data_IF_394529418456
#
_entry.id   IF_394529418456
#
_cell.length_a   1.000
_cell.length_b   1.000
_cell.length_c   1.000
_cell.angle_alpha   90.00
_cell.angle_beta   90.00
_cell.angle_gamma   90.00
#
_symmetry.space_group_name_H-M   'P 1'
#
loop_
_entity.id
_entity.type
_entity.pdbx_description
1 polymer ?
#
# COMPACT_ATOMS: atom_id res chain seq x y z
N UNK A 1 63.38 -11.53 -27.05
CA UNK A 1 63.09 -10.38 -26.45
C UNK A 1 61.48 -10.91 -26.55
N UNK A 2 61.10 -12.15 -25.77
CA UNK A 2 59.34 -12.63 -25.16
C UNK A 2 58.56 -11.36 -24.65
N UNK A 3 57.28 -11.11 -25.35
CA UNK A 3 56.20 -10.17 -25.10
C UNK A 3 55.47 -11.16 -24.28
N UNK A 4 55.82 -10.73 -22.57
CA UNK A 4 54.86 -11.12 -21.83
C UNK A 4 53.27 -10.82 -21.99
N UNK A 5 52.47 -11.74 -21.97
CA UNK A 5 50.98 -11.16 -22.46
C UNK A 5 50.30 -11.50 -20.82
N UNK A 6 50.54 -10.57 -20.58
CA UNK A 6 49.49 -9.99 -19.37
C UNK A 6 48.30 -10.41 -19.49
N UNK A 7 47.94 -11.78 -18.20
CA UNK A 7 46.50 -12.47 -18.36
C UNK A 7 45.52 -11.45 -17.93
N UNK A 8 45.14 -10.54 -18.75
CA UNK A 8 43.72 -9.48 -18.45
C UNK A 8 43.16 -10.42 -17.62
N UNK A 9 42.67 -9.80 -15.91
CA UNK A 9 41.92 -10.46 -15.21
C UNK A 9 40.56 -10.57 -15.71
N UNK A 10 39.65 -11.30 -15.90
CA UNK A 10 38.41 -11.38 -16.10
C UNK A 10 37.42 -11.38 -14.85
N UNK A 11 37.99 -11.16 -13.65
CA UNK A 11 37.43 -11.35 -12.35
C UNK A 11 36.99 -10.06 -11.40
N UNK A 12 37.01 -8.99 -12.24
CA UNK A 12 36.07 -7.77 -11.59
C UNK A 12 35.15 -7.87 -12.70
N UNK A 13 34.49 -8.14 -13.40
CA UNK A 13 33.44 -8.40 -14.54
C UNK A 13 31.94 -9.03 -14.01
N UNK A 14 32.45 -10.31 -13.84
CA UNK A 14 31.27 -11.02 -13.24
C UNK A 14 30.41 -10.80 -12.07
N UNK A 15 31.20 -9.87 -10.99
CA UNK A 15 30.30 -9.11 -9.64
C UNK A 15 29.25 -8.48 -10.31
N UNK A 16 29.75 -7.41 -11.18
CA UNK A 16 28.66 -6.15 -11.18
C UNK A 16 27.17 -6.95 -12.07
N UNK A 17 27.51 -7.68 -13.08
CA UNK A 17 26.45 -8.63 -13.43
C UNK A 17 26.18 -9.12 -12.78
N UNK A 18 26.48 -10.36 -12.05
CA UNK A 18 25.85 -10.95 -10.69
C UNK A 18 25.09 -9.97 -9.96
N UNK A 19 25.32 -8.85 -9.47
CA UNK A 19 24.64 -7.80 -8.85
C UNK A 19 23.40 -7.39 -9.35
N UNK A 20 23.64 -6.79 -10.45
CA UNK A 20 22.35 -6.28 -11.06
C UNK A 20 21.20 -7.45 -11.39
N UNK A 21 21.77 -8.61 -11.70
CA UNK A 21 20.68 -9.94 -11.96
C UNK A 21 20.03 -10.15 -10.31
N UNK A 22 21.13 -10.08 -9.82
CA UNK A 22 20.53 -10.42 -7.97
C UNK A 22 19.56 -9.47 -7.49
N UNK A 23 19.42 -8.04 -7.97
CA UNK A 23 18.54 -7.25 -7.63
C UNK A 23 17.25 -6.99 -8.51
N UNK A 24 17.38 -7.36 -9.70
CA UNK A 24 16.37 -7.54 -10.62
C UNK A 24 15.68 -9.10 -9.66
N UNK A 25 15.95 -9.90 -9.44
CA UNK A 25 15.46 -11.20 -8.91
C UNK A 25 15.18 -10.38 -7.64
N UNK A 26 15.40 -9.84 -6.57
CA UNK A 26 14.95 -9.63 -5.11
C UNK A 26 13.58 -8.90 -5.42
N UNK A 27 14.09 -7.66 -6.72
CA UNK A 27 12.90 -6.72 -6.43
C UNK A 27 11.39 -7.97 -7.17
N UNK A 28 12.00 -8.41 -7.81
CA UNK A 28 10.53 -9.45 -8.56
C UNK A 28 10.10 -10.21 -7.54
N UNK A 29 10.85 -10.80 -6.69
CA UNK A 29 10.38 -11.40 -5.47
C UNK A 29 9.97 -10.84 -4.54
N UNK A 30 10.13 -9.93 -4.25
CA UNK A 30 9.31 -8.88 -3.45
C UNK A 30 7.75 -8.02 -4.07
N UNK A 31 8.53 -7.79 -5.12
CA UNK A 31 6.64 -7.68 -6.13
C UNK A 31 5.99 -8.80 -6.10
N UNK A 32 6.42 -9.74 -6.61
CA UNK A 32 5.27 -11.28 -6.08
C UNK A 32 4.56 -11.24 -4.83
N UNK A 33 5.64 -10.94 -3.94
CA UNK A 33 4.85 -11.49 -2.35
C UNK A 33 3.98 -10.45 -2.02
N UNK A 34 4.35 -9.33 -2.40
CA UNK A 34 3.87 -8.26 -1.90
C UNK A 34 2.64 -7.18 -2.78
N UNK A 35 2.83 -6.87 -4.15
CA UNK A 35 2.10 -6.71 -5.25
C UNK A 35 2.59 -4.94 -5.50
N UNK A 36 3.52 -4.92 -4.27
CA UNK A 36 4.18 -3.42 -4.47
C UNK A 36 4.37 -2.50 -5.98
N UNK A 37 3.79 -1.39 -6.69
CA UNK A 37 4.26 -1.36 -7.99
C UNK A 37 5.79 -0.99 -7.86
N UNK A 38 6.32 0.15 -6.85
CA UNK A 38 7.05 0.79 -6.85
C UNK A 38 8.49 -0.54 -6.76
N UNK A 39 8.47 -1.70 -6.45
CA UNK A 39 9.28 -2.42 -6.93
C UNK A 39 9.57 -3.49 -8.41
N UNK A 40 8.25 -2.98 -8.69
CA UNK A 40 8.51 -3.49 -10.22
C UNK A 40 8.92 -2.25 -11.15
N UNK A 41 8.68 -1.35 -10.76
CA UNK A 41 9.15 0.13 -11.69
C UNK A 41 10.44 0.13 -11.17
N UNK A 42 11.45 -0.20 -9.73
CA UNK A 42 12.80 -0.51 -9.29
C UNK A 42 13.26 -1.72 -10.43
N UNK A 43 12.39 -2.98 -10.85
CA UNK A 43 13.41 -3.65 -11.60
C UNK A 43 13.49 -3.64 -12.80
N UNK A 44 12.08 -2.47 -12.93
CA UNK A 44 12.74 -2.21 -14.72
C UNK A 44 13.58 -1.03 -14.90
N UNK A 45 13.75 -0.06 -14.20
CA UNK A 45 15.04 1.11 -14.50
C UNK A 45 16.03 -0.01 -13.74
N UNK A 46 15.95 -0.64 -13.02
CA UNK A 46 17.65 -1.18 -13.21
C UNK A 46 17.89 -2.03 -14.30
N UNK A 47 16.71 -3.06 -14.86
CA UNK A 47 17.07 -3.74 -16.15
C UNK A 47 17.34 -2.33 -17.10
N UNK A 48 16.64 -1.72 -17.18
CA UNK A 48 17.35 -0.69 -18.45
C UNK A 48 18.21 0.47 -18.34
N UNK A 49 18.69 0.76 -17.47
CA UNK A 49 19.73 1.33 -16.92
C UNK A 49 21.19 0.69 -16.50
N UNK A 50 20.81 -0.18 -15.85
CA UNK A 50 22.04 -0.89 -14.67
C UNK A 50 22.32 -1.97 -15.96
N UNK A 51 21.66 -2.51 -16.91
CA UNK A 51 22.53 -3.67 -17.66
C UNK A 51 23.26 -2.60 -18.93
N UNK A 52 22.59 -2.04 -19.64
CA UNK A 52 23.49 -1.31 -20.72
C UNK A 52 25.02 -0.69 -19.95
N UNK A 53 24.72 0.03 -18.90
CA UNK A 53 25.40 0.54 -18.42
C UNK A 53 26.62 -0.50 -17.70
N UNK A 54 26.61 -1.54 -17.50
CA UNK A 54 27.22 -2.62 -16.96
C UNK A 54 27.57 -3.05 -18.44
N UNK A 55 27.19 -3.47 -19.42
CA UNK A 55 27.63 -3.69 -20.76
C UNK A 55 28.45 -2.50 -21.33
N UNK A 56 28.20 -1.46 -21.09
CA UNK A 56 29.09 -0.22 -21.84
C UNK A 56 30.49 -0.62 -20.73
N UNK A 57 30.51 -0.48 -19.71
CA UNK A 57 31.49 -0.93 -18.78
C UNK A 57 32.26 -2.17 -19.16
N UNK A 58 31.77 -2.95 -19.81
CA UNK A 58 32.35 -4.40 -19.89
C UNK A 58 32.61 -4.31 -21.45
N UNK A 59 32.51 -3.30 -22.26
CA UNK A 59 33.44 -2.95 -23.41
C UNK A 59 34.54 -2.37 -23.91
N UNK A 60 34.67 -1.17 -22.43
CA UNK A 60 35.93 0.22 -22.72
C UNK A 60 36.55 -0.14 -21.59
N UNK A 61 37.85 0.12 -21.86
CA UNK A 61 39.08 -0.08 -21.44
C UNK A 61 39.37 -0.27 -19.93
N UNK A 62 40.04 -1.46 -19.18
CA UNK A 62 40.53 -1.72 -17.87
C UNK A 62 40.75 0.01 -16.67
N UNK A 63 40.93 0.86 -17.34
CA UNK A 63 41.49 1.84 -16.41
C UNK A 63 40.10 2.83 -15.61
N UNK A 64 38.76 2.57 -16.60
CA UNK A 64 37.88 2.98 -16.01
C UNK A 64 37.01 1.94 -15.53
N UNK A 65 37.34 0.59 -15.06
CA UNK A 65 36.27 0.04 -14.37
C UNK A 65 35.80 0.38 -12.61
N UNK A 66 37.20 1.14 -11.87
CA UNK A 66 36.49 1.88 -11.23
C UNK A 66 35.27 2.76 -10.77
N UNK A 67 35.32 3.31 -11.84
CA UNK A 67 34.49 4.33 -11.91
C UNK A 67 33.15 3.96 -11.68
N UNK A 68 32.84 2.84 -13.05
CA UNK A 68 31.87 1.81 -13.29
C UNK A 68 31.32 1.77 -12.17
N UNK A 69 31.82 1.01 -11.26
CA UNK A 69 31.57 0.08 -10.19
C UNK A 69 31.10 1.15 -8.85
N UNK A 70 32.29 2.09 -9.27
CA UNK A 70 31.06 3.20 -8.11
C UNK A 70 29.50 3.76 -8.95
N UNK A 71 29.44 4.39 -9.96
CA UNK A 71 28.43 4.29 -10.34
C UNK A 71 27.33 3.67 -10.08
N UNK A 72 27.40 2.21 -10.37
CA UNK A 72 26.66 1.19 -9.89
C UNK A 72 26.25 1.07 -8.25
N UNK A 73 27.42 1.14 -7.83
CA UNK A 73 27.55 0.96 -6.17
C UNK A 73 26.46 2.29 -5.45
N UNK A 74 26.62 3.28 -6.24
CA UNK A 74 25.60 4.95 -6.26
C UNK A 74 24.38 4.56 -6.42
N UNK A 75 24.14 3.66 -7.57
CA UNK A 75 22.76 4.07 -7.86
C UNK A 75 22.02 2.66 -6.95
N UNK A 76 22.74 1.69 -6.63
CA UNK A 76 22.05 0.58 -5.97
C UNK A 76 21.44 1.13 -4.82
N UNK A 77 22.85 2.12 -4.11
CA UNK A 77 22.52 2.82 -2.91
C UNK A 77 20.89 3.88 -3.11
N UNK A 78 21.03 4.49 -4.13
CA UNK A 78 20.02 5.48 -4.28
C UNK A 78 18.78 4.95 -4.88
N UNK A 79 18.82 3.67 -4.86
CA UNK A 79 17.66 2.86 -5.67
C UNK A 79 16.76 1.89 -3.69
N UNK A 80 17.66 1.48 -3.04
CA UNK A 80 17.69 0.95 -1.98
C UNK A 80 16.61 2.51 -0.82
N UNK A 81 17.91 3.46 -0.88
CA UNK A 81 17.08 4.73 -0.46
C UNK A 81 15.59 5.04 -0.38
N UNK A 82 15.79 5.12 -2.44
CA UNK A 82 13.99 5.25 -2.84
C UNK A 82 13.13 4.42 -2.06
N UNK A 83 13.41 3.16 -2.15
CA UNK A 83 12.84 2.11 -1.60
C UNK A 83 12.52 2.34 -0.10
N UNK A 84 13.29 2.49 0.64
CA UNK A 84 12.70 2.68 2.11
C UNK A 84 12.29 4.24 2.50
N UNK A 85 12.34 5.26 1.56
CA UNK A 85 11.93 6.35 1.83
C UNK A 85 10.55 6.30 1.33
N UNK A 86 10.36 5.79 0.11
CA UNK A 86 9.09 6.00 -0.80
C UNK A 86 8.14 4.97 -0.56
N UNK A 87 7.14 5.45 0.17
CA UNK A 87 5.79 4.19 0.30
C UNK A 87 5.41 3.46 -0.67
N UNK A 88 5.47 2.15 -0.94
CA UNK A 88 5.02 1.40 -2.19
C UNK A 88 3.94 1.69 -2.19
N UNK A 89 3.07 2.03 -3.52
CA UNK A 89 1.54 1.76 -3.96
C UNK A 89 1.36 0.28 -3.94
N UNK A 90 0.39 -0.18 -3.33
CA UNK A 90 -0.09 -1.63 -3.78
C UNK A 90 -1.79 -1.67 -3.92
N UNK A 91 -1.87 -2.25 -5.04
CA UNK A 91 -3.21 -2.95 -5.91
C UNK A 91 -2.91 -4.37 -5.87
N UNK A 92 -3.94 -4.51 -5.22
CA UNK A 92 -3.77 -6.25 -5.04
C UNK A 92 -5.17 -7.30 -4.95
N UNK A 93 -5.39 -8.02 -5.78
CA UNK A 93 -6.92 -9.13 -5.73
C UNK A 93 -6.46 -10.81 -5.25
N UNK A 94 -5.16 -10.82 -4.80
CA UNK A 94 -4.21 -11.82 -4.64
C UNK A 94 -4.45 -11.69 -2.98
N UNK A 95 -5.36 -12.71 -2.28
CA UNK A 95 -5.30 -12.77 -0.84
C UNK A 95 -4.18 -13.63 -0.54
N UNK A 96 -3.33 -14.09 -0.90
CA UNK A 96 -2.11 -14.69 0.01
C UNK A 96 -0.54 -13.51 -0.07
N UNK A 97 -1.55 -12.82 -0.86
CA UNK A 97 -0.80 -11.34 -0.65
C UNK A 97 -0.60 -10.83 0.79
N UNK A 98 -1.75 -11.20 1.21
CA UNK A 98 -2.39 -9.92 2.46
C UNK A 98 -1.29 -10.10 3.40
N UNK A 99 -0.91 -10.92 3.95
CA UNK A 99 0.16 -11.39 5.54
C UNK A 99 1.59 -10.52 4.80
N UNK A 100 1.80 -10.43 3.96
CA UNK A 100 3.40 -9.85 3.42
C UNK A 100 2.66 -7.85 3.34
N UNK A 101 1.71 -7.66 2.71
CA UNK A 101 1.16 -6.25 2.53
C UNK A 101 0.66 -5.39 4.19
N UNK A 102 0.16 -6.63 4.45
CA UNK A 102 0.20 -5.89 6.26
C UNK A 102 1.54 -5.98 6.62
N UNK A 103 2.33 -6.71 6.39
CA UNK A 103 3.83 -6.34 7.54
C UNK A 103 4.42 -5.21 6.48
N UNK A 104 4.36 -4.99 5.24
CA UNK A 104 4.99 -4.25 4.22
C UNK A 104 4.19 -2.72 4.87
N UNK A 105 3.44 -2.52 5.27
CA UNK A 105 2.22 -1.47 5.34
C UNK A 105 2.71 -0.99 6.91
N UNK A 106 3.07 -1.82 7.76
CA UNK A 106 3.73 -1.40 8.97
C UNK A 106 4.97 -1.14 9.23
N UNK A 107 5.84 -0.94 7.90
CA UNK A 107 7.32 -0.61 7.58
C UNK A 107 7.27 0.92 7.78
N UNK A 108 5.89 1.33 7.54
CA UNK A 108 5.82 2.80 7.31
C UNK A 108 5.39 3.85 8.13
N UNK A 109 5.86 4.43 9.27
CA UNK A 109 4.54 5.24 10.19
C UNK A 109 3.36 5.66 9.64
N UNK A 110 3.34 6.90 8.55
CA UNK A 110 2.65 7.59 7.92
C UNK A 110 1.16 6.45 7.63
N UNK A 111 1.86 4.94 7.48
CA UNK A 111 1.26 4.09 6.49
C UNK A 111 0.44 2.75 7.50
N UNK A 112 0.89 3.31 8.59
CA UNK A 112 0.16 1.43 9.49
C UNK A 112 -1.45 1.75 9.29
N UNK A 113 -1.88 0.31 9.26
CA UNK A 113 -2.78 -0.26 9.27
C UNK A 113 -3.49 -0.10 10.91
N UNK A 114 -4.60 0.30 11.20
CA UNK A 114 -5.10 0.83 12.19
C UNK A 114 -4.73 -0.39 13.36
N UNK A 115 -4.83 0.09 14.62
CA UNK A 115 -4.34 -0.98 15.29
C UNK A 115 -6.50 -2.22 15.54
N UNK A 116 -7.05 -1.84 15.10
CA UNK A 116 -8.48 -2.16 14.45
C UNK A 116 -8.40 -3.15 13.69
N UNK A 117 -7.39 -2.99 12.82
CA UNK A 117 -7.62 -3.63 11.77
C UNK A 117 -6.65 -5.28 11.89
N UNK A 118 -7.88 -6.09 12.20
CA UNK A 118 -7.85 -7.28 12.36
C UNK A 118 -7.07 -8.26 11.39
N UNK A 119 -7.08 -9.69 11.55
CA UNK A 119 -6.83 -10.44 10.62
C UNK A 119 -7.77 -11.42 10.03
N UNK A 120 -8.42 -10.93 8.79
CA UNK A 120 -10.01 -11.62 8.29
C UNK A 120 -9.60 -12.65 7.17
N UNK A 121 -8.39 -12.66 7.16
CA UNK A 121 -7.71 -14.02 5.95
C UNK A 121 -8.42 -15.27 5.77
N UNK A 122 -8.66 -15.43 6.90
CA UNK A 122 -9.80 -17.17 6.78
C UNK A 122 -10.98 -16.35 6.96
N UNK A 123 -11.65 -15.17 6.76
CA UNK A 123 -12.94 -15.29 6.64
C UNK A 123 -13.39 -15.03 5.29
N UNK A 124 -12.57 -15.16 4.47
CA UNK A 124 -12.71 -14.50 2.91
C UNK A 124 -13.60 -15.51 2.24
N UNK A 125 -14.79 -15.06 1.69
CA UNK A 125 -14.82 -16.26 0.60
C UNK A 125 -14.62 -15.26 -0.95
N UNK A 126 -15.04 -14.49 -1.08
CA UNK A 126 -14.63 -14.01 -2.16
C UNK A 126 -13.71 -12.41 -2.62
N UNK A 127 -13.92 -11.68 -3.81
CA UNK A 127 -14.11 -10.37 -4.29
C UNK A 127 -13.00 -9.83 -3.07
N UNK A 128 -11.48 -10.17 -2.55
CA UNK A 128 -10.97 -9.66 -2.41
C UNK A 128 -10.21 -8.22 -2.94
N UNK A 129 -9.97 -7.00 -2.39
CA UNK A 129 -8.97 -6.29 -3.02
C UNK A 129 -8.43 -5.69 -2.12
N UNK A 130 -7.05 -5.25 -2.01
CA UNK A 130 -6.36 -4.15 -1.12
C UNK A 130 -5.50 -3.36 -1.62
N UNK A 131 -6.03 -2.05 -1.89
CA UNK A 131 -5.80 -0.69 -2.55
C UNK A 131 -4.95 0.09 -0.70
N UNK A 132 -3.62 0.61 -1.58
CA UNK A 132 -2.88 1.41 -0.63
C UNK A 132 -2.23 2.06 -1.88
N UNK A 133 -2.09 3.27 -1.34
CA UNK A 133 -2.14 4.58 -1.76
C UNK A 133 -1.21 5.66 -1.09
N UNK A 134 0.04 6.00 -1.50
CA UNK A 134 0.73 6.73 -0.72
C UNK A 134 0.71 8.34 -0.70
N UNK A 135 0.21 9.00 0.37
CA UNK A 135 0.25 10.80 -0.21
C UNK A 135 1.94 11.45 0.12
N UNK A 136 2.77 11.25 -0.45
CA UNK A 136 3.98 11.88 0.02
C UNK A 136 4.00 13.30 0.52
N UNK A 137 2.99 14.12 0.16
CA UNK A 137 3.04 15.65 0.17
C UNK A 137 2.13 15.75 2.07
N UNK A 138 1.61 14.75 2.43
CA UNK A 138 0.98 14.93 3.62
C UNK A 138 1.68 14.35 4.64
N UNK A 139 2.38 13.10 4.23
CA UNK A 139 3.31 12.39 5.05
C UNK A 139 1.83 11.44 5.64
N UNK A 140 0.70 11.11 4.62
CA UNK A 140 -0.58 10.02 4.78
C UNK A 140 -0.59 9.32 3.79
N UNK A 141 -1.08 8.45 3.89
CA UNK A 141 -1.76 7.45 2.93
C UNK A 141 -3.12 7.14 3.09
N UNK A 142 -3.76 6.43 1.89
CA UNK A 142 -5.29 5.96 1.69
C UNK A 142 -4.74 4.56 1.72
N UNK A 143 -5.66 3.91 2.82
CA UNK A 143 -5.73 2.04 2.69
C UNK A 143 -7.16 1.49 2.59
N UNK A 144 -7.38 0.78 1.89
CA UNK A 144 -8.51 0.13 1.62
C UNK A 144 -8.41 -1.46 1.06
N UNK A 145 -9.53 -2.17 2.10
CA UNK A 145 -9.60 -3.21 1.82
C UNK A 145 -11.12 -3.66 1.79
N UNK A 146 -11.72 -4.50 0.63
CA UNK A 146 -12.82 -4.68 0.90
C UNK A 146 -12.65 -6.55 0.19
N UNK A 147 -13.24 -7.62 0.33
CA UNK A 147 -13.67 -8.47 0.20
C UNK A 147 -14.92 -8.82 0.79
N UNK A 148 -15.52 -10.29 0.07
CA UNK A 148 -16.77 -10.86 0.75
C UNK A 148 -16.56 -12.12 1.99
N UNK A 149 -17.31 -12.23 3.14
CA UNK A 149 -17.69 -13.14 3.52
C UNK A 149 -18.57 -14.02 3.83
N UNK A 150 -18.57 -15.06 4.71
CA UNK A 150 -20.06 -15.49 4.88
C UNK A 150 -21.38 -14.75 5.57
N UNK A 151 -22.78 -14.18 5.09
CA UNK A 151 -23.80 -13.35 6.39
C UNK A 151 -23.51 -13.43 7.82
N UNK A 152 -23.02 -14.70 8.07
CA UNK A 152 -22.71 -14.59 9.86
C UNK A 152 -22.01 -14.11 10.15
N UNK A 153 -20.78 -14.16 9.18
CA UNK A 153 -19.13 -13.37 9.70
C UNK A 153 -19.57 -11.86 9.27
N UNK A 154 -20.06 -11.42 8.23
CA UNK A 154 -20.40 -10.07 8.37
C UNK A 154 -21.45 -9.85 9.23
N UNK A 155 -22.45 -10.25 10.19
CA UNK A 155 -23.26 -9.84 11.23
C UNK A 155 -22.23 -9.86 12.25
N UNK A 156 -21.00 -10.68 12.66
CA UNK A 156 -20.18 -10.74 13.51
C UNK A 156 -18.94 -9.49 13.22
N UNK A 157 -18.43 -9.04 12.45
CA UNK A 157 -18.15 -7.68 12.32
C UNK A 157 -19.07 -6.31 12.53
N UNK A 158 -20.15 -6.42 11.84
CA UNK A 158 -21.30 -5.31 11.96
C UNK A 158 -21.26 -5.52 13.68
N UNK A 159 -21.59 -6.43 14.52
CA UNK A 159 -21.63 -5.97 15.71
C UNK A 159 -20.30 -5.51 16.59
N UNK A 160 -19.01 -5.99 16.03
CA UNK A 160 -17.77 -5.78 16.61
C UNK A 160 -17.32 -4.37 15.93
N UNK A 161 -18.26 -4.22 15.39
CA UNK A 161 -17.56 -2.22 14.65
C UNK A 161 -18.58 -1.34 14.89
N UNK A 162 -19.97 -1.92 15.50
CA UNK A 162 -21.52 -1.45 16.06
C UNK A 162 -20.89 -0.75 17.57
N UNK A 163 -19.95 -1.56 18.22
CA UNK A 163 -19.56 -1.28 19.51
C UNK A 163 -18.15 -0.48 19.42
N UNK A 164 -17.78 -0.62 18.64
CA UNK A 164 -16.44 0.17 18.29
C UNK A 164 -16.61 1.43 17.94
N UNK A 165 -17.50 2.04 17.24
CA UNK A 165 -17.89 2.89 16.00
C UNK A 165 -18.41 4.35 16.99
N UNK A 166 -17.78 5.26 16.97
CA UNK A 166 -18.10 6.36 17.37
C UNK A 166 -19.96 7.14 16.95
N UNK A 167 -19.80 6.79 15.27
CA UNK A 167 -21.23 7.06 14.53
C UNK A 167 -21.56 5.92 13.50
N UNK A 168 -22.45 5.89 13.07
CA UNK A 168 -23.15 4.43 12.84
C UNK A 168 -24.74 5.44 11.85
N UNK A 169 -24.56 4.75 10.58
CA UNK A 169 -25.49 4.98 9.14
C UNK A 169 -25.68 4.28 8.35
N UNK A 170 -26.57 4.40 7.88
CA UNK A 170 -26.85 3.15 6.48
C UNK A 170 -25.96 4.37 5.31
N UNK A 171 -25.54 3.14 3.99
CA UNK A 171 -24.84 3.34 3.26
C UNK A 171 -25.78 4.43 2.00
N UNK A 172 -26.79 3.88 2.43
CA UNK A 172 -27.88 4.41 1.73
C UNK A 172 -27.97 6.24 1.70
N UNK A 173 -28.03 7.01 2.86
CA UNK A 173 -27.85 7.85 3.43
C UNK A 173 -26.94 8.67 3.17
N UNK A 174 -25.61 7.81 2.72
CA UNK A 174 -24.02 8.83 2.51
C UNK A 174 -24.37 9.17 1.55
N UNK A 175 -23.18 10.56 1.17
CA UNK A 175 -23.40 11.62 0.04
C UNK A 175 -21.76 11.42 -0.15
N UNK A 176 -20.79 11.63 -0.90
CA UNK A 176 -19.63 12.02 -1.13
C UNK A 176 -19.34 13.44 -1.05
N UNK A 177 -18.57 14.05 0.22
CA UNK A 177 -18.61 15.55 0.70
C UNK A 177 -19.83 15.24 1.82
N UNK A 178 -19.99 15.00 2.17
CA UNK A 178 -21.24 15.00 3.48
C UNK A 178 -20.51 15.62 4.28
N UNK A 179 -21.22 16.66 5.20
CA UNK A 179 -21.30 17.26 6.16
C UNK A 179 -21.23 16.34 7.27
N UNK A 180 -20.96 15.67 8.22
CA UNK A 180 -21.25 14.86 9.46
C UNK A 180 -20.85 15.38 10.55
N UNK A 181 -21.37 15.84 11.55
CA UNK A 181 -22.02 16.19 12.60
C UNK A 181 -21.49 15.26 13.60
N UNK A 182 -20.36 15.09 14.48
CA UNK A 182 -19.55 14.30 15.10
C UNK A 182 -19.81 14.65 16.23
N UNK A 183 -20.68 13.82 17.47
CA UNK A 183 -20.55 13.95 18.75
C UNK A 183 -19.68 14.38 19.17
N UNK A 184 -19.33 15.21 19.60
CA UNK A 184 -17.39 15.79 20.63
C UNK A 184 -17.53 14.93 21.63
N UNK A 185 -16.83 13.94 22.25
CA UNK A 185 -16.72 13.68 23.83
C UNK A 185 -16.15 14.16 24.65
N UNK A 186 -15.54 14.92 24.55
CA UNK A 186 -14.57 16.36 25.14
C UNK A 186 -15.00 17.86 24.80
N UNK A 187 -15.92 17.83 26.35
CA UNK A 187 -16.03 18.83 26.97
C UNK A 187 -15.81 20.21 26.41
N UNK A 188 -16.14 21.03 25.23
CA UNK A 188 -16.29 21.75 24.59
C UNK A 188 -17.77 21.66 23.71
N UNK A 189 -18.45 22.64 24.35
CA UNK A 189 -19.68 22.75 23.48
C UNK A 189 -19.90 23.83 22.91
N UNK A 190 -19.67 22.45 21.54
CA UNK A 190 -19.77 22.69 19.97
C UNK A 190 -19.76 21.34 19.35
N UNK A 191 -20.82 21.07 18.46
CA UNK A 191 -20.73 20.32 16.99
C UNK A 191 -19.69 20.82 16.57
N UNK A 192 -18.73 19.49 15.87
CA UNK A 192 -17.88 20.15 14.76
C UNK A 192 -17.91 19.71 13.73
N UNK A 193 -18.94 20.31 12.78
CA UNK A 193 -19.16 19.91 11.21
C UNK A 193 -17.82 19.90 10.61
N UNK A 194 -17.48 18.86 10.39
CA UNK A 194 -16.29 18.04 9.45
C UNK A 194 -17.16 17.62 7.87
N UNK A 195 -16.52 17.92 6.89
CA UNK A 195 -16.51 16.97 5.82
C UNK A 195 -15.95 15.56 5.31
N UNK A 196 -16.59 14.96 5.05
CA UNK A 196 -16.39 13.29 5.22
C UNK A 196 -16.63 12.71 3.60
N UNK A 197 -15.41 12.40 3.07
CA UNK A 197 -15.33 11.36 2.32
C UNK A 197 -14.81 10.29 2.15
N UNK A 198 -15.48 9.05 1.68
CA UNK A 198 -15.10 8.14 1.74
C UNK A 198 -15.16 7.43 0.35
N UNK A 199 -14.16 6.62 0.18
CA UNK A 199 -13.31 6.37 -1.35
C UNK A 199 -13.79 4.96 -1.87
N UNK A 200 -15.49 4.86 -2.22
CA UNK A 200 -16.26 3.55 -2.11
C UNK A 200 -15.38 2.97 -3.36
N UNK A 201 -15.00 1.92 -3.19
CA UNK A 201 -14.49 1.05 -4.30
C UNK A 201 -15.52 0.93 -5.83
N UNK A 202 -15.13 1.68 -7.32
CA UNK A 202 -15.63 1.34 -8.15
C UNK A 202 -16.28 -0.32 -8.54
N UNK A 203 -17.42 -0.07 -8.75
CA UNK A 203 -18.16 -1.64 -8.97
C UNK A 203 -17.98 -2.80 -7.52
N UNK A 204 -17.99 -2.07 -6.50
CA UNK A 204 -18.09 -3.07 -5.45
C UNK A 204 -19.46 -2.68 -4.63
N UNK A 205 -19.45 -1.59 -4.75
CA UNK A 205 -20.87 -1.10 -4.50
C UNK A 205 -22.05 -0.74 -5.40
N UNK A 206 -22.08 -1.45 -6.41
CA UNK A 206 -23.14 -1.17 -7.89
C UNK A 206 -24.41 -1.32 -6.75
N UNK A 207 -25.08 0.20 -7.27
CA UNK A 207 -26.62 0.12 -6.33
C UNK A 207 -26.12 0.81 -4.65
N UNK A 208 -24.75 1.60 -4.24
CA UNK A 208 -24.83 2.19 -3.13
C UNK A 208 -25.88 2.61 -3.01
N UNK A 209 -26.19 3.25 -3.28
CA UNK A 209 -27.10 3.95 -2.93
C UNK A 209 -28.57 4.18 -3.14
N UNK A 210 -28.71 2.84 -3.13
CA UNK A 210 -30.27 2.11 -3.46
C UNK A 210 -30.81 1.69 -1.84
N UNK A 211 -31.87 2.52 -1.34
CA UNK A 211 -32.57 1.78 0.04
C UNK A 211 -32.53 0.46 0.09
N UNK A 212 -32.58 -0.98 -0.85
CA UNK A 212 -32.69 -2.27 -1.20
C UNK A 212 -31.01 -2.36 -0.66
N UNK A 213 -30.02 -1.51 -0.22
CA UNK A 213 -28.75 -2.30 0.34
C UNK A 213 -28.56 -2.08 1.68
N UNK A 214 -28.54 -3.63 2.30
CA UNK A 214 -28.48 -3.32 3.66
C UNK A 214 -27.19 -2.96 4.57
N UNK A 215 -26.25 -2.07 3.65
CA UNK A 215 -24.85 -2.08 3.81
C UNK A 215 -25.29 -0.88 5.47
N UNK A 216 -24.16 -0.92 6.12
CA UNK A 216 -24.02 0.31 7.13
C UNK A 216 -22.74 0.75 7.47
N UNK A 217 -22.38 2.26 7.67
CA UNK A 217 -21.35 2.67 7.88
C UNK A 217 -20.84 2.64 9.48
N UNK A 218 -19.34 2.50 9.37
CA UNK A 218 -19.26 2.28 11.12
C UNK A 218 -17.88 3.59 10.87
N UNK A 219 -18.16 4.72 11.73
CA UNK A 219 -17.10 5.48 12.13
C UNK A 219 -16.48 5.13 13.25
N UNK A 220 -15.05 4.73 12.78
CA UNK A 220 -14.09 4.32 14.19
C UNK A 220 -13.23 5.30 14.30
N UNK A 221 -12.63 5.75 13.57
CA UNK A 221 -11.61 7.02 14.34
C UNK A 221 -11.95 8.03 13.41
N UNK A 222 -11.41 9.24 14.30
CA UNK A 222 -11.73 10.67 13.44
C UNK A 222 -10.75 11.70 14.01
N UNK A 223 -10.38 12.33 13.21
CA UNK A 223 -9.30 13.76 13.52
C UNK A 223 -10.19 15.10 12.93
N UNK A 224 -10.25 15.85 14.28
CA UNK A 224 -10.83 17.12 14.50
C UNK A 224 -9.78 18.34 13.82
N UNK A 225 -9.76 18.83 13.11
CA UNK A 225 -8.51 20.06 12.71
C UNK A 225 -8.76 20.40 11.33
N UNK A 226 -9.36 20.94 11.51
CA UNK A 226 -10.03 22.64 10.52
C UNK A 226 -10.20 22.35 8.58
N UNK A 227 -9.58 20.78 8.50
CA UNK A 227 -9.43 20.54 7.06
C UNK A 227 -9.98 19.15 6.46
N UNK A 228 -11.00 18.34 7.12
CA UNK A 228 -11.51 17.33 7.09
C UNK A 228 -10.61 16.42 8.40
N UNK A 229 -11.02 14.91 9.43
CA UNK A 229 -10.83 13.59 7.97
C UNK A 229 -11.42 12.44 9.15
N UNK A 230 -12.10 11.76 8.57
CA UNK A 230 -12.20 10.35 9.40
C UNK A 230 -11.34 9.47 9.09
N UNK A 231 -10.04 9.23 9.69
CA UNK A 231 -9.21 8.35 9.86
C UNK A 231 -9.45 7.01 9.78
N UNK A 232 -10.39 6.37 10.04
CA UNK A 232 -11.12 4.53 10.26
C UNK A 232 -12.44 5.07 9.67
N UNK A 233 -13.02 3.96 8.88
CA UNK A 233 -14.38 3.35 8.81
C UNK A 233 -14.48 2.04 8.29
N UNK A 234 -15.32 1.04 7.95
CA UNK A 234 -16.17 0.61 8.21
C UNK A 234 -17.30 0.36 7.34
N UNK A 235 -17.59 -0.54 6.36
CA UNK A 235 -18.84 -0.46 5.57
C UNK A 235 -18.91 -1.92 5.24
N UNK A 236 -19.82 -2.99 5.94
CA UNK A 236 -20.66 -3.88 5.82
C UNK A 236 -21.99 -4.28 5.80
N UNK A 237 -22.39 -5.20 4.46
CA UNK A 237 -23.52 -5.57 3.78
C UNK A 237 -23.71 -7.10 4.83
N UNK A 238 -24.39 -6.60 5.30
CA UNK A 238 -24.84 -8.24 6.32
C UNK A 238 -25.67 -9.09 5.76
N UNK A 239 -25.97 -9.03 4.70
CA UNK A 239 -26.79 -9.95 3.83
C UNK A 239 -26.26 -10.48 2.86
N UNK A 240 -25.15 -9.46 1.98
CA UNK A 240 -24.62 -10.06 0.82
C UNK A 240 -23.09 -9.99 1.54
N UNK A 241 -23.30 -10.36 2.73
CA UNK A 241 -21.95 -10.53 3.56
C UNK A 241 -20.35 -9.36 2.50
N UNK A 242 -20.77 -8.54 2.55
CA UNK A 242 -19.65 -7.53 1.81
C UNK A 242 -19.10 -6.61 3.03
N UNK A 243 -17.45 -6.42 2.96
CA UNK A 243 -16.74 -5.86 3.82
C UNK A 243 -16.32 -5.02 2.63
N UNK A 244 -15.82 -3.32 3.34
CA UNK A 244 -14.92 -2.66 2.36
C UNK A 244 -14.78 -1.46 4.22
N UNK A 245 -13.24 -1.93 4.28
CA UNK A 245 -12.57 -1.19 5.60
C UNK A 245 -11.86 0.32 4.73
N UNK A 246 -12.13 1.29 5.28
CA UNK A 246 -10.73 2.17 4.83
C UNK A 246 -10.41 2.93 6.02
N UNK A 247 -8.91 3.35 6.02
CA UNK A 247 -8.71 4.14 6.67
C UNK A 247 -7.46 5.13 6.09
N UNK A 248 -7.28 6.12 6.74
CA UNK A 248 -6.15 7.15 6.47
C UNK A 248 -5.02 7.26 6.94
N UNK A 249 -3.94 7.32 6.95
CA UNK A 249 -2.75 7.68 7.84
C UNK A 249 -2.88 8.57 8.08
N UNK A 250 -2.56 9.23 9.72
CA UNK A 250 -2.53 10.71 10.18
C UNK A 250 -1.10 11.07 10.28
N UNK A 251 -0.59 12.27 10.04
CA UNK A 251 0.70 12.46 10.18
C UNK A 251 0.93 12.77 11.79
#
# INVERSE_FOLDING_TARGET
>A
MAKSHAKKSRTGRLPALLLSVCMIALCGVVYWFTGANNFLAAACVTAAIGLPLCFLLFSRNQKKQNTGAFCMLFSLIALLVYLLAVPPQIHSDALERYPYQKRLSRLYPSVAAPNWFFDFQNDVTGDYHLDYEPNGLRSTGLFTVRFRVDPQRAAAYAALFSAESYLQFPLSDYQNGMYISIPSSESVSGTADGLFTLDLSDGFWNNAFSDELHAQIYIMDYKLNHSQFVTGAAIVDTQDGRVQFFAMGSP
#
